data_IF_023290780078
#
_entry.id   IF_023290780078
#
_cell.length_a   1.000
_cell.length_b   1.000
_cell.length_c   1.000
_cell.angle_alpha   90.00
_cell.angle_beta   90.00
_cell.angle_gamma   90.00
#
_symmetry.space_group_name_H-M   'P 1'
#
loop_
_entity.id
_entity.type
_entity.pdbx_description
1 polymer ?
#
# COMPACT_ATOMS: atom_id res chain seq x y z
N UNK A 1 -10.98 -1.08 14.64
CA UNK A 1 -11.30 -1.63 13.05
C UNK A 1 -10.75 -1.98 12.35
N UNK A 2 -10.99 -3.16 11.21
CA UNK A 2 -10.37 -3.75 10.58
C UNK A 2 -9.64 -2.99 9.64
N UNK A 3 -8.32 -3.18 9.01
CA UNK A 3 -7.84 -2.42 7.78
C UNK A 3 -8.97 -2.52 6.48
N UNK A 4 -9.11 -3.64 6.39
CA UNK A 4 -10.06 -4.21 4.98
C UNK A 4 -11.29 -3.18 4.87
N UNK A 5 -12.28 -2.60 6.20
CA UNK A 5 -13.35 -2.31 6.57
C UNK A 5 -13.14 -0.50 5.99
N UNK A 6 -11.95 -0.29 6.74
CA UNK A 6 -11.75 0.83 6.24
C UNK A 6 -11.21 1.60 4.76
N UNK A 7 -10.09 0.64 4.89
CA UNK A 7 -9.91 0.66 3.26
C UNK A 7 -11.05 0.96 2.51
N UNK A 8 -11.77 -0.04 2.54
CA UNK A 8 -13.28 -0.48 1.91
C UNK A 8 -13.95 0.93 1.61
N UNK A 9 -14.02 1.31 3.01
CA UNK A 9 -14.98 2.66 3.16
C UNK A 9 -14.26 3.73 2.38
N UNK A 10 -13.19 3.99 2.46
CA UNK A 10 -12.57 5.14 1.97
C UNK A 10 -12.15 5.09 0.53
N UNK A 11 -11.95 3.87 -0.51
CA UNK A 11 -12.41 4.04 -1.75
C UNK A 11 -14.00 3.92 -1.88
N UNK A 12 -14.36 3.49 -1.70
CA UNK A 12 -16.02 3.49 -1.83
C UNK A 12 -16.33 4.72 -1.81
N UNK A 13 -15.91 5.80 -0.86
CA UNK A 13 -16.54 7.25 -0.53
C UNK A 13 -15.79 7.95 -1.88
N UNK A 14 -14.11 7.88 -2.08
CA UNK A 14 -13.58 8.66 -3.18
C UNK A 14 -14.08 8.17 -4.21
N UNK A 15 -14.67 6.86 -4.48
CA UNK A 15 -15.35 6.54 -6.00
C UNK A 15 -16.28 7.24 -6.28
N UNK A 16 -17.54 7.30 -5.33
CA UNK A 16 -18.20 8.30 -5.31
C UNK A 16 -18.37 9.74 -5.44
N UNK A 17 -17.05 10.55 -4.81
CA UNK A 17 -17.14 11.76 -5.03
C UNK A 17 -16.38 12.22 -5.71
N UNK A 18 -15.39 11.21 -6.81
CA UNK A 18 -15.08 11.10 -7.69
C UNK A 18 -16.10 11.32 -8.88
N UNK A 19 -17.17 10.55 -9.27
CA UNK A 19 -17.77 10.59 -10.22
C UNK A 19 -18.61 11.92 -9.79
N UNK A 20 -19.08 12.75 -8.64
CA UNK A 20 -19.89 13.50 -8.65
C UNK A 20 -18.75 15.08 -9.41
N UNK A 21 -17.82 14.61 -8.68
CA UNK A 21 -16.86 16.31 -8.90
C UNK A 21 -16.02 16.43 -10.19
N UNK A 22 -15.66 15.18 -11.22
CA UNK A 22 -15.09 15.84 -12.38
C UNK A 22 -16.07 14.75 -13.57
N UNK A 23 -16.18 15.80 -14.77
CA UNK A 23 -16.77 15.09 -15.50
C UNK A 23 -15.94 14.01 -16.35
N UNK A 24 -16.31 12.73 -17.23
CA UNK A 24 -16.17 11.76 -17.48
C UNK A 24 -14.98 10.93 -17.29
N UNK A 25 -15.24 11.32 -15.89
CA UNK A 25 -14.77 10.34 -15.18
C UNK A 25 -14.97 8.33 -14.91
N UNK A 26 -14.15 7.61 -15.31
CA UNK A 26 -15.00 6.23 -14.91
C UNK A 26 -14.07 5.93 -13.52
N UNK A 27 -14.81 5.19 -12.92
CA UNK A 27 -14.30 4.46 -11.53
C UNK A 27 -14.28 3.44 -11.94
N UNK A 28 -13.29 1.94 -11.12
CA UNK A 28 -13.39 1.01 -11.11
C UNK A 28 -13.12 0.25 -10.22
N UNK A 29 -13.44 -0.60 -9.79
CA UNK A 29 -13.24 -1.16 -8.01
C UNK A 29 -12.57 -2.65 -8.54
N UNK A 30 -11.84 -2.97 -7.50
CA UNK A 30 -11.31 -4.05 -7.63
C UNK A 30 -12.42 -5.18 -6.62
N UNK A 31 -12.85 -4.08 -5.37
CA UNK A 31 -13.94 -5.07 -4.94
C UNK A 31 -14.85 -3.94 -4.24
N UNK A 32 -16.11 -4.27 -4.13
CA UNK A 32 -16.92 -3.19 -3.60
C UNK A 32 -17.46 -4.20 -1.93
N UNK A 33 -17.61 -4.92 -1.66
CA UNK A 33 -18.05 -5.78 -0.62
C UNK A 33 -16.31 -6.32 0.07
N UNK A 34 -16.77 -6.85 1.04
CA UNK A 34 -15.26 -7.85 2.61
C UNK A 34 -15.32 -9.12 1.30
N UNK A 35 -14.99 -9.18 0.09
CA UNK A 35 -14.36 -10.35 -0.57
C UNK A 35 -13.20 -10.20 -1.05
N UNK A 36 -12.41 -11.62 -0.43
CA UNK A 36 -10.68 -11.44 -0.98
C UNK A 36 -10.42 -11.53 -2.40
N UNK A 37 -9.45 -10.95 -2.97
CA UNK A 37 -9.06 -10.50 -4.41
C UNK A 37 -7.63 -10.65 -4.19
N UNK A 38 -7.11 -11.76 -5.11
CA UNK A 38 -5.63 -11.86 -5.08
C UNK A 38 -4.49 -10.36 -5.40
N UNK A 39 -3.44 -10.73 -5.36
CA UNK A 39 -2.92 -9.29 -5.81
C UNK A 39 -2.82 -9.16 -6.47
N UNK A 40 -2.34 -10.64 -7.34
CA UNK A 40 -2.10 -10.34 -9.06
C UNK A 40 -3.17 -10.09 -9.97
N UNK A 41 -4.60 -10.49 -9.40
CA UNK A 41 -6.09 -10.03 -10.13
C UNK A 41 -6.37 -8.67 -9.88
N UNK A 42 -6.08 -7.65 -8.97
CA UNK A 42 -6.42 -6.33 -8.72
C UNK A 42 -5.47 -5.52 -9.79
N UNK A 43 -4.51 -5.89 -10.03
CA UNK A 43 -4.06 -5.28 -11.28
C UNK A 43 -4.21 -5.46 -12.44
N UNK A 44 -5.06 -6.75 -12.87
CA UNK A 44 -5.42 -7.47 -13.79
C UNK A 44 -6.24 -6.55 -14.44
N UNK A 45 -7.52 -6.59 -13.46
CA UNK A 45 -8.61 -5.65 -13.48
C UNK A 45 -8.36 -4.35 -14.01
N UNK A 46 -7.46 -3.59 -13.59
CA UNK A 46 -6.78 -2.44 -14.03
C UNK A 46 -6.56 -2.39 -15.18
N UNK A 47 -5.90 -3.58 -15.62
CA UNK A 47 -4.56 -3.59 -17.35
C UNK A 47 -5.73 -3.92 -17.49
N UNK A 48 -6.76 -5.13 -18.09
CA UNK A 48 -7.83 -5.49 -18.97
C UNK A 48 -9.06 -4.12 -19.40
N UNK A 49 -8.87 -2.80 -18.06
CA UNK A 49 -9.99 -2.22 -18.39
C UNK A 49 -9.43 -1.14 -19.18
N UNK A 50 -8.06 -1.14 -19.05
CA UNK A 50 -7.29 -0.13 -20.11
C UNK A 50 -6.89 1.05 -19.39
N UNK A 51 -6.86 1.49 -17.74
CA UNK A 51 -7.45 2.58 -16.47
C UNK A 51 -5.78 3.34 -17.37
N UNK A 52 -6.40 4.32 -16.99
CA UNK A 52 -5.10 5.91 -17.07
C UNK A 52 -4.45 5.48 -16.14
N UNK A 53 -5.08 5.53 -14.79
CA UNK A 53 -4.26 5.71 -13.07
C UNK A 53 -5.02 4.06 -12.32
N UNK A 54 -3.79 3.60 -11.87
CA UNK A 54 -4.22 2.78 -10.51
C UNK A 54 -4.05 3.17 -9.30
N UNK A 55 -5.07 3.45 -7.65
CA UNK A 55 -4.55 3.71 -6.60
C UNK A 55 -5.10 2.48 -5.49
N UNK A 56 -4.08 1.68 -5.13
CA UNK A 56 -4.22 0.82 -4.17
C UNK A 56 -4.58 1.22 -2.58
N UNK A 57 -5.19 1.57 -1.88
CA UNK A 57 -5.82 2.07 -0.90
C UNK A 57 -5.63 1.25 0.72
N UNK A 58 -4.98 1.76 1.41
CA UNK A 58 -3.87 0.37 2.65
C UNK A 58 -3.89 1.36 4.07
N UNK A 59 -4.10 0.73 5.09
CA UNK A 59 -3.67 1.51 6.12
C UNK A 59 -1.99 0.54 6.97
N UNK A 60 -1.44 1.83 7.40
CA UNK A 60 -0.39 1.09 7.70
C UNK A 60 -0.64 0.26 8.85
N UNK A 61 0.97 -0.90 9.47
CA UNK A 61 0.27 -1.02 10.79
C UNK A 61 2.18 -1.24 11.56
N UNK A 62 2.62 -1.30 12.56
CA UNK A 62 3.49 -1.36 13.06
C UNK A 62 3.77 -3.16 13.21
N UNK A 63 5.01 -3.38 12.74
CA UNK A 63 5.26 -5.07 13.26
C UNK A 63 5.64 -5.53 15.03
N UNK A 64 4.58 -6.79 15.06
CA UNK A 64 4.27 -6.95 16.19
C UNK A 64 6.12 -7.51 16.60
N UNK A 65 7.08 -7.03 17.94
CA UNK A 65 8.03 -7.25 18.28
C UNK A 65 7.81 -8.48 18.99
N UNK A 66 8.50 -9.72 19.07
CA UNK A 66 8.51 -10.43 20.12
C UNK A 66 9.91 -10.26 21.04
N UNK A 67 10.22 -9.96 22.07
CA UNK A 67 11.36 -9.88 23.15
C UNK A 67 11.25 -10.97 24.13
N UNK A 68 12.30 -11.87 24.25
CA UNK A 68 12.34 -12.64 25.80
C UNK A 68 13.30 -11.58 26.73
N UNK A 69 12.39 -11.75 27.60
CA UNK A 69 12.51 -11.15 28.97
C UNK A 69 13.35 -12.53 29.74
N UNK A 70 13.82 -12.07 31.00
CA UNK A 70 14.33 -12.84 31.82
C UNK A 70 13.39 -12.76 32.64
N UNK A 71 12.22 -13.87 33.21
CA UNK A 71 11.24 -14.00 33.49
C UNK A 71 11.58 -14.43 35.24
N UNK A 72 12.32 -15.46 35.50
CA UNK A 72 13.12 -16.11 36.77
C UNK A 72 14.39 -16.57 36.47
N UNK A 73 15.08 -16.34 37.42
CA UNK A 73 16.21 -17.56 37.95
C UNK A 73 16.06 -19.12 38.52
N UNK A 74 16.22 -20.30 37.72
CA UNK A 74 16.08 -21.87 38.53
C UNK A 74 17.48 -22.13 39.06
N UNK A 75 17.62 -22.78 39.68
CA UNK A 75 18.99 -23.38 40.35
C UNK A 75 19.21 -24.70 39.40
N UNK A 76 20.20 -25.20 39.07
CA UNK A 76 20.56 -26.03 38.10
C UNK A 76 22.23 -26.33 38.64
N UNK A 77 22.54 -27.43 39.72
CA UNK A 77 23.33 -28.02 39.91
C UNK A 77 24.18 -26.83 40.52
N UNK A 78 23.64 -26.09 41.69
CA UNK A 78 24.29 -25.14 42.46
C UNK A 78 24.41 -23.67 41.58
N UNK A 79 24.27 -23.53 40.60
CA UNK A 79 24.43 -22.36 39.98
C UNK A 79 22.87 -21.70 39.23
N UNK A 80 23.05 -20.39 39.57
CA UNK A 80 21.70 -19.53 38.59
C UNK A 80 21.50 -19.68 37.30
N UNK A 81 20.65 -20.44 36.74
CA UNK A 81 20.14 -20.11 34.91
C UNK A 81 19.40 -19.48 35.00
N UNK A 82 19.23 -18.54 33.90
CA UNK A 82 18.07 -17.62 33.77
C UNK A 82 17.26 -18.37 33.22
N UNK A 83 15.58 -18.24 33.04
CA UNK A 83 14.53 -18.99 32.59
C UNK A 83 14.06 -17.13 31.67
N UNK A 84 13.38 -17.34 30.69
CA UNK A 84 13.43 -16.65 29.65
C UNK A 84 11.64 -16.52 29.08
N UNK A 85 10.66 -15.54 29.44
CA UNK A 85 9.48 -15.34 28.62
C UNK A 85 9.47 -14.63 28.07
N UNK A 86 8.21 -15.01 26.83
CA UNK A 86 8.43 -13.89 25.47
C UNK A 86 7.58 -13.24 26.10
N UNK A 87 7.67 -11.64 25.67
CA UNK A 87 6.79 -10.26 25.42
C UNK A 87 6.56 -9.51 24.26
N UNK A 88 5.09 -9.61 23.81
CA UNK A 88 5.36 -8.66 22.64
C UNK A 88 4.79 -7.84 22.46
N UNK A 89 5.30 -6.73 21.73
CA UNK A 89 5.00 -5.04 21.66
C UNK A 89 5.31 -4.98 20.48
N UNK A 90 4.29 -3.44 20.28
CA UNK A 90 3.99 -3.22 19.08
C UNK A 90 4.07 -1.85 19.27
N UNK A 91 4.49 -0.92 18.71
CA UNK A 91 4.59 1.04 18.31
C UNK A 91 3.28 1.31 17.92
N UNK A 92 2.93 2.08 19.19
CA UNK A 92 1.15 3.02 18.65
C UNK A 92 1.54 3.95 18.62
N UNK A 93 2.75 4.92 18.73
CA UNK A 93 3.13 6.14 18.45
C UNK A 93 3.69 6.61 16.85
N UNK A 94 3.72 5.60 16.10
CA UNK A 94 4.31 5.80 14.46
C UNK A 94 3.22 6.14 13.99
N UNK A 95 3.55 7.21 12.90
CA UNK A 95 2.05 8.08 12.63
C UNK A 95 2.36 8.97 11.23
N UNK A 96 1.51 8.84 9.83
CA UNK A 96 2.01 9.57 8.82
C UNK A 96 1.66 8.60 7.66
N UNK A 97 1.61 9.59 6.39
CA UNK A 97 1.04 9.26 5.26
C UNK A 97 2.43 8.63 4.61
N UNK A 98 2.51 7.31 3.81
CA UNK A 98 3.91 7.03 3.13
C UNK A 98 2.87 6.53 1.44
N UNK A 99 3.41 6.55 0.38
CA UNK A 99 3.25 6.12 -0.79
C UNK A 99 3.93 5.82 -1.43
N UNK A 100 3.54 4.35 -2.20
CA UNK A 100 4.48 3.37 -2.80
C UNK A 100 4.25 3.51 -4.32
N UNK A 101 5.24 3.28 -4.96
CA UNK A 101 5.35 2.83 -6.52
C UNK A 101 6.52 1.96 -6.42
N UNK A 102 5.65 0.99 -7.87
CA UNK A 102 6.74 -0.20 -8.31
C UNK A 102 8.09 0.33 -8.28
N UNK A 103 8.87 -0.53 -7.42
CA UNK A 103 10.62 -0.26 -7.59
C UNK A 103 11.25 -1.67 -9.01
N UNK A 104 12.15 -1.45 -9.11
CA UNK A 104 12.86 -1.90 -9.93
C UNK A 104 13.34 -3.35 -9.15
N UNK A 105 13.16 -3.47 -8.09
CA UNK A 105 13.63 -4.63 -7.36
C UNK A 105 13.11 -6.08 -7.30
N UNK A 106 13.55 -6.79 -6.40
CA UNK A 106 12.47 -8.50 -6.38
C UNK A 106 11.63 -8.07 -5.62
N UNK A 107 10.79 -9.71 -6.00
CA UNK A 107 9.49 -9.49 -4.81
C UNK A 107 10.24 -10.40 -2.98
N UNK A 108 11.27 -10.66 -3.62
CA UNK A 108 11.94 -11.49 -2.22
C UNK A 108 12.83 -10.63 -1.55
N UNK A 109 12.46 -9.32 -1.52
CA UNK A 109 13.59 -8.74 -1.15
C UNK A 109 13.02 -8.56 1.03
N UNK A 110 14.02 -8.34 1.87
CA UNK A 110 13.69 -8.60 3.04
C UNK A 110 13.36 -7.48 4.38
N UNK A 111 12.75 -6.32 3.17
CA UNK A 111 11.95 -5.38 3.71
C UNK A 111 10.90 -5.70 4.26
N UNK A 112 10.63 -5.75 5.70
CA UNK A 112 9.49 -6.10 6.05
C UNK A 112 8.10 -4.95 5.81
N UNK A 113 8.31 -3.80 5.47
CA UNK A 113 7.39 -3.24 4.62
C UNK A 113 6.94 -4.62 3.43
N UNK A 114 7.61 -4.77 2.28
CA UNK A 114 7.71 -5.58 1.31
C UNK A 114 6.73 -7.02 1.61
N UNK A 115 7.31 -7.47 2.92
CA UNK A 115 6.92 -8.69 4.06
C UNK A 115 5.07 -8.65 4.01
N UNK A 116 5.08 -7.30 4.72
CA UNK A 116 3.52 -6.90 5.05
C UNK A 116 2.83 -7.01 3.81
N UNK A 117 3.04 -6.24 3.10
CA UNK A 117 1.89 -6.30 1.71
C UNK A 117 1.80 -6.99 1.25
N UNK A 118 2.71 -8.38 0.98
CA UNK A 118 2.77 -9.13 -0.16
C UNK A 118 2.51 -10.29 0.96
N UNK A 119 2.08 -10.60 2.32
CA UNK A 119 1.96 -11.55 3.05
C UNK A 119 0.75 -12.11 2.39
N UNK A 120 -0.45 -11.85 1.76
CA UNK A 120 -1.37 -12.47 1.46
C UNK A 120 -1.24 -13.31 0.09
N UNK A 121 0.04 -12.86 -0.75
CA UNK A 121 0.02 -13.28 -1.64
C UNK A 121 0.31 -14.85 -1.48
N UNK A 122 1.01 -15.45 -0.58
CA UNK A 122 1.13 -16.65 0.16
C UNK A 122 0.15 -17.53 0.43
N UNK A 123 -1.25 -17.05 0.70
CA UNK A 123 -2.65 -17.45 0.92
C UNK A 123 -3.19 -17.74 -0.82
N UNK A 124 -2.85 -17.29 -1.82
CA UNK A 124 -3.50 -17.41 -3.05
C UNK A 124 -3.01 -18.76 -3.53
N UNK A 125 -3.75 -19.44 -3.90
CA UNK A 125 -3.63 -21.01 -5.13
C UNK A 125 -2.85 -20.56 -6.31
N UNK A 126 -2.10 -21.52 -6.38
CA UNK A 126 -1.20 -21.47 -7.66
C UNK A 126 -0.24 -19.87 -7.12
N UNK A 127 0.07 -19.35 -6.50
CA UNK A 127 0.79 -17.98 -6.41
C UNK A 127 2.27 -18.09 -7.24
N UNK A 128 2.97 -19.18 -6.80
CA UNK A 128 4.60 -19.56 -7.85
C UNK A 128 4.18 -19.41 -8.83
N UNK A 129 2.70 -19.58 -9.38
CA UNK A 129 2.77 -19.34 -11.04
C UNK A 129 2.31 -18.24 -11.52
N UNK A 130 1.63 -17.71 -10.38
CA UNK A 130 1.03 -16.67 -11.02
C UNK A 130 1.59 -15.20 -10.78
N UNK A 131 2.79 -15.36 -9.77
CA UNK A 131 4.08 -14.44 -9.80
C UNK A 131 4.96 -15.00 -10.27
N UNK A 132 5.15 -16.21 -11.49
CA UNK A 132 6.77 -16.88 -11.89
C UNK A 132 7.09 -15.81 -12.93
N UNK A 133 6.75 -14.70 -13.78
CA UNK A 133 7.24 -14.05 -14.44
C UNK A 133 7.87 -12.66 -13.57
N UNK A 134 7.71 -12.89 -12.46
CA UNK A 134 8.10 -11.70 -11.36
C UNK A 134 9.24 -12.64 -10.73
N UNK A 135 9.48 -14.05 -10.39
CA UNK A 135 10.11 -14.51 -9.57
C UNK A 135 10.89 -15.03 -10.44
N UNK A 136 11.24 -15.58 -11.25
CA UNK A 136 12.03 -16.01 -12.82
C UNK A 136 12.31 -15.41 -13.56
N UNK A 137 14.19 -15.30 -13.98
CA UNK A 137 14.90 -14.32 -14.44
C UNK A 137 14.58 -14.99 -15.62
N UNK A 138 13.81 -14.41 -17.30
CA UNK A 138 13.47 -14.70 -18.35
C UNK A 138 14.39 -13.29 -19.15
N UNK A 139 15.28 -13.63 -19.64
CA UNK A 139 15.60 -12.59 -20.74
C UNK A 139 14.71 -11.48 -21.73
N UNK A 140 13.76 -12.04 -22.45
CA UNK A 140 12.21 -11.44 -22.52
C UNK A 140 11.16 -11.07 -21.60
N UNK A 141 10.95 -11.29 -20.18
CA UNK A 141 9.84 -10.57 -19.57
C UNK A 141 10.98 -9.62 -19.09
N UNK A 142 13.04 -9.94 -18.40
CA UNK A 142 13.04 -8.51 -18.43
C UNK A 142 13.01 -7.26 -19.51
N UNK A 143 13.48 -7.01 -21.07
CA UNK A 143 13.18 -6.74 -21.99
C UNK A 143 11.96 -5.88 -21.61
N UNK A 144 10.80 -6.64 -22.08
CA UNK A 144 9.54 -5.87 -21.41
C UNK A 144 9.18 -5.45 -20.82
N UNK A 145 9.36 -5.83 -19.27
CA UNK A 145 9.24 -5.31 -18.23
C UNK A 145 9.96 -4.00 -18.15
N UNK A 146 11.38 -4.16 -18.50
CA UNK A 146 11.81 -2.75 -18.38
C UNK A 146 11.53 -1.74 -18.72
N UNK A 147 11.07 -2.00 -20.54
CA UNK A 147 10.58 -0.56 -21.43
C UNK A 147 9.03 -0.18 -20.42
N UNK A 148 8.37 -1.39 -20.21
CA UNK A 148 7.03 -0.80 -19.79
C UNK A 148 6.80 -0.35 -17.97
N UNK A 149 8.13 -0.54 -17.23
CA UNK A 149 8.38 0.02 -15.82
C UNK A 149 8.85 1.57 -16.08
N UNK A 150 9.42 1.79 -17.07
CA UNK A 150 10.33 3.24 -17.33
C UNK A 150 9.32 4.10 -17.25
N UNK A 151 8.68 4.66 -18.03
CA UNK A 151 7.33 5.38 -18.67
C UNK A 151 6.49 5.53 -17.53
N UNK A 152 5.93 4.37 -16.65
CA UNK A 152 4.53 4.25 -16.14
C UNK A 152 5.15 4.66 -14.57
N UNK A 153 6.88 4.10 -14.16
CA UNK A 153 7.57 4.48 -13.06
C UNK A 153 7.46 6.12 -12.65
N UNK A 154 8.04 6.62 -13.77
CA UNK A 154 8.20 8.34 -13.72
C UNK A 154 6.75 9.17 -13.27
N UNK A 155 5.65 8.50 -14.11
CA UNK A 155 4.19 9.11 -14.25
C UNK A 155 3.59 8.76 -12.69
N UNK A 156 4.11 7.28 -12.11
CA UNK A 156 3.38 7.18 -10.73
C UNK A 156 4.54 7.81 -9.65
N UNK A 157 5.68 8.05 -9.71
CA UNK A 157 6.15 8.99 -8.86
C UNK A 157 5.73 10.42 -8.78
N UNK A 158 5.40 11.34 -9.86
CA UNK A 158 5.34 12.05 -9.91
C UNK A 158 3.54 12.49 -9.04
N UNK A 159 3.01 11.41 -9.51
CA UNK A 159 1.23 11.46 -8.92
C UNK A 159 1.22 10.62 -7.55
N UNK A 160 2.29 10.12 -7.15
CA UNK A 160 2.70 9.40 -5.70
C UNK A 160 3.18 11.29 -4.72
N UNK A 161 4.01 12.13 -5.68
CA UNK A 161 4.42 13.09 -5.03
C UNK A 161 3.25 13.88 -4.63
N UNK A 162 2.48 13.96 -6.04
CA UNK A 162 1.35 14.88 -5.59
C UNK A 162 0.22 14.67 -4.40
N UNK A 163 -0.18 12.97 -4.39
CA UNK A 163 -0.55 12.78 -3.10
C UNK A 163 -0.25 12.96 -1.82
N UNK A 164 1.64 12.75 -1.53
CA UNK A 164 1.83 13.32 -0.41
C UNK A 164 2.03 14.65 0.02
N UNK A 165 1.77 15.61 -1.04
CA UNK A 165 1.58 17.28 -0.90
C UNK A 165 0.25 17.37 -0.56
N UNK A 166 -1.02 16.89 -0.65
CA UNK A 166 -2.17 16.75 -0.66
C UNK A 166 -1.80 16.28 1.05
N UNK A 167 -1.93 15.14 1.39
CA UNK A 167 -1.79 14.83 2.70
C UNK A 167 -0.94 15.85 3.93
N UNK A 168 0.33 16.29 3.20
CA UNK A 168 0.91 17.41 4.15
C UNK A 168 -0.21 18.35 4.60
N UNK A 169 -0.50 18.77 3.02
CA UNK A 169 -1.54 20.62 3.18
C UNK A 169 -2.87 20.19 3.87
N UNK A 170 -2.97 19.02 4.20
CA UNK A 170 -4.10 18.63 5.24
C UNK A 170 -3.87 18.10 6.65
N UNK A 171 -2.02 18.66 7.10
CA UNK A 171 -1.79 18.30 8.53
C UNK A 171 -1.16 17.14 8.57
N UNK A 172 -1.05 16.13 7.93
CA UNK A 172 -0.89 14.89 7.82
C UNK A 172 0.94 14.90 7.76
N UNK A 173 1.70 13.38 8.82
CA UNK A 173 3.16 13.96 8.76
C UNK A 173 3.48 12.96 7.34
N UNK A 174 4.41 13.40 6.79
CA UNK A 174 4.87 13.12 5.99
C UNK A 174 5.91 11.94 5.96
N UNK A 175 5.98 10.85 5.42
CA UNK A 175 6.67 9.73 5.54
C UNK A 175 7.21 8.96 3.99
N UNK A 176 7.39 10.19 2.93
CA UNK A 176 7.56 10.24 1.92
C UNK A 176 6.93 9.46 0.83
N UNK A 177 7.38 9.61 -0.59
CA UNK A 177 7.45 8.34 -1.61
C UNK A 177 8.77 7.08 -1.27
N UNK A 178 8.24 6.20 -1.74
CA UNK A 178 8.73 4.86 -1.88
C UNK A 178 8.70 4.02 -3.01
N UNK A 179 9.77 3.69 -3.15
CA UNK A 179 9.89 2.64 -4.68
C UNK A 179 10.10 1.28 -3.70
N UNK A 180 9.63 0.24 -4.07
CA UNK A 180 9.29 -1.00 -3.35
C UNK A 180 8.65 -2.05 -4.27
N UNK A 181 9.17 -3.22 -4.23
CA UNK A 181 8.55 -4.36 -4.91
C UNK A 181 7.54 -4.85 -4.54
N UNK A 182 6.19 -4.35 -5.02
CA UNK A 182 4.95 -4.68 -3.68
C UNK A 182 4.36 -5.79 -5.09
N UNK A 183 3.45 -6.77 -5.14
CA UNK A 183 2.90 -7.47 -6.09
C UNK A 183 2.30 -7.13 -6.50
N UNK A 184 1.34 -6.05 -5.63
CA UNK A 184 -0.23 -5.47 -6.32
C UNK A 184 0.08 -4.72 -7.76
N UNK A 185 1.51 -3.75 -7.46
CA UNK A 185 1.62 -2.93 -8.59
C UNK A 185 2.99 -3.29 -9.57
N UNK A 186 3.40 -4.90 -9.30
CA UNK A 186 4.16 -5.43 -10.17
C UNK A 186 4.21 -5.56 -11.70
N UNK A 187 2.55 -5.28 -11.86
CA UNK A 187 2.38 -5.70 -13.81
C UNK A 187 1.13 -4.67 -14.27
N UNK A 188 1.44 -3.41 -13.36
CA UNK A 188 0.44 -2.06 -13.59
C UNK A 188 1.49 -1.39 -15.31
N UNK A 189 -0.27 -1.85 -16.23
CA UNK A 189 0.41 -1.34 -17.42
C UNK A 189 0.05 0.46 -17.77
N UNK A 190 -0.08 0.66 -16.47
CA UNK A 190 -0.63 2.13 -15.85
C UNK A 190 0.49 2.65 -15.10
N UNK A 191 0.13 3.91 -15.07
CA UNK A 191 0.78 4.54 -13.95
C UNK A 191 -0.21 4.17 -12.71
N UNK A 192 0.72 3.78 -11.32
CA UNK A 192 0.44 2.70 -10.08
C UNK A 192 0.71 3.00 -9.02
N UNK A 193 -0.19 3.40 -7.71
CA UNK A 193 0.48 3.50 -6.15
C UNK A 193 -0.51 2.98 -5.59
N UNK A 194 0.29 2.45 -4.42
CA UNK A 194 0.08 2.41 -3.02
C UNK A 194 0.02 3.25 -2.51
N UNK A 195 -0.98 3.71 -1.63
CA UNK A 195 -1.12 4.63 -0.65
C UNK A 195 -1.44 4.15 0.78
N UNK A 196 -0.18 4.46 1.49
CA UNK A 196 -0.89 4.52 3.24
C UNK A 196 -1.11 5.85 3.90
N UNK A 197 -3.19 5.95 3.84
CA UNK A 197 -3.49 6.63 4.43
C UNK A 197 -2.96 7.34 5.88
N UNK A 198 -2.83 6.56 6.87
CA UNK A 198 -2.30 6.74 8.12
C UNK A 198 -1.94 5.24 8.99
N UNK A 199 -1.33 5.14 9.92
CA UNK A 199 -1.35 4.34 10.92
C UNK A 199 -2.24 3.08 11.82
N UNK A 200 -2.80 2.00 11.12
CA UNK A 200 -3.94 1.44 12.18
C UNK A 200 -3.69 1.54 13.71
N UNK A 201 -2.06 1.26 13.47
CA UNK A 201 -1.49 0.68 15.02
C UNK A 201 -1.38 2.23 16.18
N UNK A 202 -2.09 3.24 15.73
CA UNK A 202 -1.98 4.21 16.24
C UNK A 202 -3.14 4.90 16.60
N UNK A 203 -3.46 4.62 17.67
CA UNK A 203 -5.42 4.50 18.15
C UNK A 203 -5.26 6.64 17.68
N UNK A 204 -4.42 7.27 17.29
CA UNK A 204 -5.24 8.71 17.44
C UNK A 204 -5.34 8.74 15.41
N UNK A 205 -4.98 8.30 14.74
CA UNK A 205 -5.21 7.64 13.21
C UNK A 205 -5.74 7.05 13.01
N UNK A 206 -6.03 5.73 13.65
CA UNK A 206 -6.95 5.11 13.57
C UNK A 206 -8.35 5.45 13.87
N UNK A 207 -8.59 6.60 15.17
CA UNK A 207 -9.83 7.41 14.98
C UNK A 207 -10.23 8.50 14.55
N UNK A 208 -8.94 8.90 13.81
CA UNK A 208 -8.87 9.96 12.39
C UNK A 208 -9.58 9.29 11.16
N UNK A 209 -9.03 8.04 10.99
CA UNK A 209 -9.55 7.12 9.37
C UNK A 209 -10.75 7.04 9.55
N UNK A 210 -11.39 6.53 10.88
CA UNK A 210 -12.66 5.82 11.00
C UNK A 210 -14.09 7.20 11.00
N UNK A 211 -13.61 8.14 11.54
CA UNK A 211 -14.36 9.56 11.80
C UNK A 211 -14.56 10.34 10.21
N UNK A 212 -15.87 10.78 10.39
CA UNK A 212 -16.35 11.51 9.06
C UNK A 212 -15.34 12.51 8.76
N UNK A 213 -14.98 13.55 9.41
CA UNK A 213 -14.46 14.34 9.00
C UNK A 213 -12.92 13.73 8.56
N UNK A 214 -12.29 12.60 8.82
CA UNK A 214 -11.19 12.43 8.26
C UNK A 214 -11.46 11.46 7.04
N UNK A 215 -11.97 10.61 6.89
CA UNK A 215 -12.62 10.33 5.79
C UNK A 215 -12.87 11.42 4.52
N UNK A 216 -13.43 12.37 4.85
CA UNK A 216 -13.69 13.45 3.91
C UNK A 216 -12.26 14.38 4.03
N UNK A 217 -11.82 14.27 4.67
CA UNK A 217 -10.12 14.99 4.66
C UNK A 217 -9.60 14.29 3.80
N UNK A 218 -9.13 12.56 3.69
CA UNK A 218 -8.39 12.13 2.91
C UNK A 218 -8.72 11.83 1.60
N UNK A 219 -10.63 11.64 1.17
CA UNK A 219 -10.80 11.91 0.11
C UNK A 219 -10.68 12.68 -1.29
N UNK A 220 -10.67 14.30 -0.75
CA UNK A 220 -10.44 15.45 -0.83
C UNK A 220 -9.24 15.34 -0.92
N UNK A 221 -8.29 15.38 -0.20
CA UNK A 221 -6.78 15.00 -0.43
C UNK A 221 -6.51 13.97 -2.09
N UNK A 222 -7.07 12.71 -1.71
CA UNK A 222 -7.18 12.08 -3.14
C UNK A 222 -7.18 12.89 -4.28
N UNK A 223 -8.79 13.69 -4.00
CA UNK A 223 -9.47 13.97 -5.51
C UNK A 223 -8.29 14.77 -5.96
N UNK A 224 -8.26 15.96 -4.92
CA UNK A 224 -7.22 16.96 -5.66
C UNK A 224 -5.89 16.94 -6.09
N UNK A 225 -5.22 15.73 -5.98
CA UNK A 225 -3.80 15.22 -6.10
C UNK A 225 -4.56 14.63 -7.81
N UNK A 226 -5.66 13.81 -7.86
CA UNK A 226 -6.33 13.14 -9.23
C UNK A 226 -6.37 14.25 -10.04
N UNK A 227 -7.15 15.60 -9.34
CA UNK A 227 -7.22 16.60 -10.51
C UNK A 227 -5.92 17.28 -10.96
N UNK A 228 -4.79 17.37 -10.36
CA UNK A 228 -3.75 18.04 -10.26
C UNK A 228 -2.80 16.96 -11.05
N UNK A 229 -2.90 15.93 -11.23
CA UNK A 229 -2.26 15.13 -11.94
C UNK A 229 -3.06 14.91 -13.49
N UNK A 230 -4.22 14.99 -13.50
CA UNK A 230 -4.97 15.31 -14.61
C UNK A 230 -4.66 16.78 -15.16
N UNK A 231 -4.49 17.56 -14.80
CA UNK A 231 -3.98 19.05 -15.37
C UNK A 231 -2.75 18.74 -15.91
N UNK A 232 -1.54 18.54 -15.39
CA UNK A 232 -0.66 18.34 -15.75
C UNK A 232 -0.13 17.05 -17.09
N UNK A 233 -1.11 16.09 -16.28
CA UNK A 233 -1.03 14.92 -18.06
C UNK A 233 -1.45 15.84 -19.31
N UNK A 234 -2.46 16.67 -19.57
CA UNK A 234 -3.16 17.60 -20.60
C UNK A 234 -2.68 18.42 -20.82
N UNK A 235 -1.66 18.90 -20.14
CA UNK A 235 -0.92 19.96 -20.56
C UNK A 235 0.46 20.10 -20.92
N UNK A 236 0.69 18.51 -20.95
CA UNK A 236 2.29 17.94 -21.38
C UNK A 236 1.80 18.03 -22.87
N UNK A 237 0.82 17.69 -23.19
CA UNK A 237 0.76 17.55 -25.12
C UNK A 237 0.66 19.05 -25.33
#
# INVERSE_FOLDING_TARGET
>A
SREKDVALKTALNLGKALQDSIKDIKVIYTRQTDVFIPLYERINIANNAKADLFISIHLNDMPVRVSKVVDYYKKVKGRKVPVYRSVVSKSTSTRGTETFVSGTGRLGEQDEVIKRENASMFLEDNYQKNYEGFIANTPENDIMLSLMKQTNRERSLKFASLLQQEYISAGRINRGVQEKSLAVLARASMPAVLTEIGFVSNPDEEDYMNSAEGQTEIVNGIIKAIKNYKRIAETSF
#
